data_IF_171151310210
#
_entry.id   IF_171151310210
#
_cell.length_a   1.000
_cell.length_b   1.000
_cell.length_c   1.000
_cell.angle_alpha   90.00
_cell.angle_beta   90.00
_cell.angle_gamma   90.00
#
_symmetry.space_group_name_H-M   'P 1'
#
loop_
_entity.id
_entity.type
_entity.pdbx_description
1 polymer ?
#
# COMPACT_ATOMS: atom_id res chain seq x y z
N UNK A 1 15.57 -11.84 -10.00
CA UNK A 1 14.28 -11.60 -9.01
C UNK A 1 14.14 -10.32 -8.69
N UNK A 2 12.88 -9.86 -8.99
CA UNK A 2 11.66 -8.96 -8.24
C UNK A 2 12.31 -8.66 -6.60
N UNK A 3 12.80 -7.32 -6.53
CA UNK A 3 12.82 -6.93 -5.11
C UNK A 3 11.71 -6.50 -4.92
N UNK A 4 10.98 -6.76 -3.27
CA UNK A 4 9.91 -6.37 -3.32
C UNK A 4 9.90 -4.82 -2.34
N UNK A 5 9.25 -4.03 -3.46
CA UNK A 5 9.04 -2.90 -2.73
C UNK A 5 8.75 -2.45 -1.40
N UNK A 6 8.97 -1.20 -0.84
CA UNK A 6 8.61 -0.57 0.63
C UNK A 6 7.38 -1.06 0.47
N UNK A 7 6.78 -0.14 -0.53
CA UNK A 7 5.48 -0.16 -0.26
C UNK A 7 4.39 -1.81 -0.16
N UNK A 8 4.85 -2.56 -1.31
CA UNK A 8 4.15 -3.59 -1.23
C UNK A 8 4.60 -4.76 0.06
N UNK A 9 6.03 -4.66 1.23
CA UNK A 9 6.31 -5.06 1.94
C UNK A 9 5.47 -4.60 3.21
N UNK A 10 4.76 -2.94 2.93
CA UNK A 10 4.10 -2.51 4.41
C UNK A 10 2.83 -3.13 4.49
N UNK A 11 2.07 -3.53 3.31
CA UNK A 11 1.13 -3.65 2.65
C UNK A 11 0.53 -5.14 3.54
N UNK A 12 1.65 -6.08 3.24
CA UNK A 12 1.67 -7.61 3.64
C UNK A 12 1.84 -7.85 5.24
N UNK A 13 2.83 -6.89 5.43
CA UNK A 13 3.16 -6.58 7.05
C UNK A 13 1.85 -6.31 7.76
N UNK A 14 1.22 -5.32 7.58
CA UNK A 14 0.12 -4.70 8.44
C UNK A 14 -1.48 -5.48 7.73
N UNK A 15 -1.25 -6.28 7.11
CA UNK A 15 -2.56 -7.05 6.90
C UNK A 15 -2.35 -8.37 8.12
N UNK A 16 -0.93 -8.55 8.31
CA UNK A 16 -0.72 -9.78 8.57
C UNK A 16 -1.10 -9.47 10.42
N UNK A 17 -0.61 -8.11 10.71
CA UNK A 17 -1.11 -7.68 11.75
C UNK A 17 -2.35 -7.25 12.29
N UNK A 18 -3.16 -6.88 11.48
CA UNK A 18 -4.72 -6.95 11.02
C UNK A 18 -5.14 -8.39 11.04
N UNK A 19 -4.36 -9.39 10.96
CA UNK A 19 -5.09 -10.65 11.25
C UNK A 19 -6.15 -11.23 10.46
N UNK A 20 -5.91 -10.99 8.87
CA UNK A 20 -7.12 -10.98 7.65
C UNK A 20 -6.21 -11.45 6.47
N UNK A 21 -6.43 -12.42 6.04
CA UNK A 21 -5.97 -13.01 4.66
C UNK A 21 -6.27 -12.12 3.71
N UNK A 22 -5.65 -12.43 2.65
CA UNK A 22 -5.00 -11.44 1.03
C UNK A 22 -6.25 -11.75 0.83
N UNK A 23 -7.47 -12.43 0.87
CA UNK A 23 -9.11 -12.50 0.16
C UNK A 23 -9.72 -11.89 1.05
N UNK A 24 -9.56 -11.86 2.37
CA UNK A 24 -10.54 -10.79 2.88
C UNK A 24 -10.27 -8.96 3.32
N UNK A 25 -8.82 -9.05 3.19
CA UNK A 25 -8.61 -7.42 2.42
C UNK A 25 -9.09 -7.11 0.85
N UNK A 26 -9.03 -7.75 0.42
CA UNK A 26 -8.99 -7.36 -1.40
C UNK A 26 -10.53 -7.25 -1.39
N UNK A 27 -11.34 -7.93 -0.40
CA UNK A 27 -12.93 -8.31 -0.53
C UNK A 27 -13.14 -6.68 -0.32
N UNK A 28 -12.76 -6.71 1.57
CA UNK A 28 -12.71 -5.14 2.17
C UNK A 28 -12.44 -3.85 0.76
N UNK A 29 -11.39 -4.10 0.06
CA UNK A 29 -10.66 -2.69 -0.96
C UNK A 29 -11.91 -2.83 -1.91
N UNK A 30 -12.06 -4.21 -2.22
CA UNK A 30 -13.17 -4.28 -3.65
C UNK A 30 -12.45 -4.19 -4.63
N UNK A 31 -11.48 -5.04 -4.94
CA UNK A 31 -10.71 -5.97 -5.89
C UNK A 31 -11.17 -7.02 -5.65
N UNK A 32 -10.29 -7.62 -6.50
CA UNK A 32 -10.19 -9.33 -6.75
C UNK A 32 -8.75 -9.85 -5.98
N UNK A 33 -8.81 -10.92 -5.58
CA UNK A 33 -7.56 -11.51 -4.57
C UNK A 33 -6.41 -11.31 -5.80
N UNK A 34 -6.52 -11.25 -6.83
CA UNK A 34 -5.39 -11.36 -8.22
C UNK A 34 -5.07 -9.83 -8.00
N UNK A 35 -5.50 -8.92 -8.03
CA UNK A 35 -5.21 -7.58 -8.22
C UNK A 35 -4.71 -7.11 -6.60
N UNK A 36 -4.97 -7.96 -5.66
CA UNK A 36 -4.39 -7.50 -4.40
C UNK A 36 -3.02 -8.01 -4.14
N UNK A 37 -2.89 -9.54 -4.75
CA UNK A 37 -1.55 -10.06 -4.34
C UNK A 37 -0.90 -9.48 -5.50
N UNK A 38 -0.95 -8.27 -6.44
CA UNK A 38 -0.19 -7.86 -7.41
C UNK A 38 0.41 -6.94 -6.70
N UNK A 39 -0.18 -6.25 -6.10
CA UNK A 39 0.61 -5.19 -4.92
C UNK A 39 1.25 -5.16 -3.84
N UNK A 40 0.79 -7.11 -3.09
CA UNK A 40 1.50 -7.34 -1.92
C UNK A 40 2.86 -7.85 -2.81
N UNK A 41 2.81 -8.65 -3.80
CA UNK A 41 3.91 -9.12 -4.25
C UNK A 41 5.02 -8.34 -4.79
N UNK A 42 4.82 -6.71 -4.94
CA UNK A 42 5.24 -5.64 -5.91
C UNK A 42 5.51 -5.83 -7.30
N UNK A 43 4.55 -6.16 -7.75
CA UNK A 43 4.40 -6.73 -9.10
C UNK A 43 3.56 -5.40 -9.93
N UNK A 44 2.54 -4.55 -8.86
CA UNK A 44 2.09 -3.44 -9.38
C UNK A 44 2.12 -2.28 -8.13
N UNK A 45 2.57 -1.68 -8.81
CA UNK A 45 3.05 0.12 -7.77
C UNK A 45 1.57 0.71 -7.23
N UNK A 46 1.96 0.84 -5.56
CA UNK A 46 0.77 1.47 -5.30
C UNK A 46 0.37 2.45 -5.73
N UNK A 47 1.41 3.58 -5.65
CA UNK A 47 1.53 4.51 -6.32
C UNK A 47 1.51 5.31 -7.30
N UNK A 48 1.54 4.24 -8.59
CA UNK A 48 1.01 4.23 -9.56
C UNK A 48 -0.63 4.02 -9.16
N UNK A 49 -1.34 3.06 -8.72
CA UNK A 49 -2.84 3.46 -8.91
C UNK A 49 -3.93 4.98 -8.51
N UNK A 50 -4.72 4.70 -9.16
CA UNK A 50 -5.52 6.13 -8.67
C UNK A 50 -5.60 6.23 -7.72
N UNK A 51 -5.69 7.49 -7.24
CA UNK A 51 -5.88 7.96 -5.67
C UNK A 51 -7.02 7.49 -4.94
N UNK A 52 -8.13 7.11 -5.69
CA UNK A 52 -9.16 6.14 -4.87
C UNK A 52 -8.79 5.19 -4.68
N UNK A 53 -7.99 4.20 -5.78
CA UNK A 53 -7.69 2.95 -5.32
C UNK A 53 -7.11 3.26 -3.96
N UNK A 54 -5.95 3.97 -3.68
CA UNK A 54 -4.75 4.03 -2.92
C UNK A 54 -5.52 4.24 -1.92
N UNK A 55 -6.23 4.92 -1.78
CA UNK A 55 -7.25 5.42 -0.19
C UNK A 55 -8.21 4.16 0.03
N UNK A 56 -8.80 3.22 -0.66
CA UNK A 56 -9.34 2.25 -0.62
C UNK A 56 -8.59 1.32 0.49
N UNK A 57 -7.35 1.13 -0.53
CA UNK A 57 -6.11 0.16 0.55
C UNK A 57 -6.16 0.58 1.29
N UNK A 58 -5.40 2.15 1.30
CA UNK A 58 -5.20 2.71 3.06
C UNK A 58 -6.08 2.47 3.96
N UNK A 59 -7.87 2.59 3.72
CA UNK A 59 -8.94 2.81 4.90
C UNK A 59 -8.97 1.38 4.98
N UNK A 60 -8.86 0.18 4.23
CA UNK A 60 -8.93 -1.35 4.56
C UNK A 60 -7.80 -1.98 5.78
N UNK A 61 -6.10 -1.29 5.06
CA UNK A 61 -5.31 -1.70 6.02
C UNK A 61 -5.27 -1.06 7.28
N UNK A 62 -6.04 0.33 7.39
CA UNK A 62 -5.44 1.57 8.37
C UNK A 62 -4.39 1.99 8.42
N UNK A 63 -4.09 2.24 7.15
CA UNK A 63 -2.46 2.89 6.88
C UNK A 63 -2.96 4.52 6.51
N UNK A 64 -1.47 5.56 6.90
CA UNK A 64 -2.03 6.87 6.88
C UNK A 64 -1.59 6.91 4.89
N UNK A 65 -2.19 7.54 4.19
CA UNK A 65 -1.51 7.06 2.72
C UNK A 65 -0.71 7.66 2.48
N UNK A 66 -0.41 8.99 3.12
CA UNK A 66 0.93 9.79 2.92
C UNK A 66 2.09 9.13 3.45
N UNK A 67 2.32 8.55 4.54
CA UNK A 67 3.40 7.22 5.31
C UNK A 67 3.40 6.34 4.14
N UNK A 68 2.59 5.56 3.51
CA UNK A 68 2.42 4.41 2.58
C UNK A 68 3.61 5.21 1.56
N UNK A 69 2.78 6.53 0.67
CA UNK A 69 3.30 6.60 -0.67
C UNK A 69 4.99 7.47 -0.19
N UNK A 70 5.02 8.45 0.78
CA UNK A 70 6.21 9.17 1.03
C UNK A 70 7.15 8.52 1.90
N UNK A 71 8.31 8.26 1.67
CA UNK A 71 9.49 7.26 2.39
C UNK A 71 9.20 7.85 3.91
N UNK A 72 8.88 9.57 3.58
CA UNK A 72 9.52 10.10 4.95
C UNK A 72 8.30 11.18 5.42
N UNK A 73 7.00 10.39 4.81
CA UNK A 73 5.90 11.06 5.34
C UNK A 73 5.61 11.92 4.57
N UNK A 74 5.27 13.07 4.71
CA UNK A 74 4.39 13.94 4.13
C UNK A 74 5.71 15.05 3.68
N UNK A 75 5.66 15.94 2.68
CA UNK A 75 6.98 16.99 2.86
C UNK A 75 6.08 18.12 2.13
N UNK A 76 5.47 18.66 3.59
CA UNK A 76 4.83 19.50 3.43
C UNK A 76 5.30 20.71 2.74
N UNK A 77 7.07 21.06 3.18
CA UNK A 77 7.17 22.42 2.76
C UNK A 77 8.34 22.28 1.81
N UNK A 78 7.95 21.29 1.19
CA UNK A 78 8.68 20.64 -0.61
C UNK A 78 10.59 20.64 -0.36
N UNK A 79 10.53 20.31 0.92
CA UNK A 79 11.75 20.66 1.47
C UNK A 79 12.07 18.67 1.94
N UNK A 80 11.97 18.16 1.25
CA UNK A 80 12.73 17.09 1.52
C UNK A 80 13.52 17.27 2.12
N UNK A 81 14.12 16.76 1.89
CA UNK A 81 14.86 17.41 2.02
C UNK A 81 15.91 16.42 1.65
N UNK A 82 15.74 16.24 1.07
CA UNK A 82 16.69 15.46 0.76
C UNK A 82 17.33 16.18 0.44
N UNK A 83 17.69 16.07 0.68
CA UNK A 83 18.41 16.64 0.57
C UNK A 83 18.77 16.46 0.38
#
# INVERSE_FOLDING_TARGET
MKKMSREAFILGQRREELNMTQKQIAAEIGISLQQYQRFEYGYRDVSAASAKLVLRICAALELDPYELIFENGIDLAGKNTQE
#
